data_IF_383437110393
#
_entry.id   IF_383437110393
#
_cell.length_a   1.000
_cell.length_b   1.000
_cell.length_c   1.000
_cell.angle_alpha   90.00
_cell.angle_beta   90.00
_cell.angle_gamma   90.00
#
_symmetry.space_group_name_H-M   'P 1'
#
loop_
_entity.id
_entity.type
_entity.pdbx_description
1 polymer ?
#
# COMPACT_ATOMS: atom_id res chain seq x y z
N UNK A 1 6.16 10.60 -17.50
CA UNK A 1 5.20 9.91 -17.56
C UNK A 1 4.69 8.76 -19.09
N UNK A 2 4.98 7.20 -18.90
CA UNK A 2 5.31 6.91 -19.90
C UNK A 2 4.17 5.92 -20.60
N UNK A 3 3.52 6.04 -21.67
CA UNK A 3 2.91 5.15 -21.42
C UNK A 3 2.52 4.26 -22.83
N UNK A 4 2.52 3.15 -22.03
CA UNK A 4 2.98 1.94 -23.12
C UNK A 4 1.55 1.25 -23.61
N UNK A 5 1.89 0.89 -24.77
CA UNK A 5 0.43 0.15 -25.46
C UNK A 5 0.18 -1.54 -24.65
N UNK A 6 -1.30 -1.29 -24.46
CA UNK A 6 -2.08 -2.68 -23.96
C UNK A 6 -2.03 -3.88 -24.63
N UNK A 7 -1.41 -5.11 -24.47
CA UNK A 7 -1.22 -5.96 -25.68
C UNK A 7 -2.50 -6.76 -25.58
N UNK A 8 -3.46 -6.62 -24.34
CA UNK A 8 -5.09 -6.84 -24.83
C UNK A 8 -6.13 -5.97 -25.73
N UNK A 9 -5.56 -4.46 -25.59
CA UNK A 9 -6.89 -3.82 -26.26
C UNK A 9 -6.12 -2.56 -27.23
N UNK A 10 -4.92 -2.26 -26.89
CA UNK A 10 -4.10 -1.10 -27.62
C UNK A 10 -4.17 -0.13 -26.81
N UNK A 11 -4.69 -0.10 -25.78
CA UNK A 11 -5.07 1.40 -25.23
C UNK A 11 -3.84 2.15 -24.40
N UNK A 12 -3.37 2.90 -24.11
CA UNK A 12 -2.44 3.59 -23.24
C UNK A 12 -2.27 3.04 -21.97
N UNK A 13 -1.42 2.51 -21.52
CA UNK A 13 -1.29 2.16 -20.07
C UNK A 13 -0.56 3.28 -19.07
N UNK A 14 -0.50 4.35 -18.43
CA UNK A 14 -0.05 4.66 -18.23
C UNK A 14 0.97 4.67 -17.17
N UNK A 15 2.29 4.57 -17.01
CA UNK A 15 3.22 4.11 -15.56
C UNK A 15 4.07 5.76 -15.30
N UNK A 16 3.74 5.87 -14.10
CA UNK A 16 4.23 7.23 -14.03
C UNK A 16 5.88 6.71 -12.97
N UNK A 17 6.34 5.96 -12.32
CA UNK A 17 7.42 5.73 -12.38
C UNK A 17 8.25 4.69 -12.99
N UNK A 18 9.73 4.37 -12.60
CA UNK A 18 10.54 4.19 -13.07
C UNK A 18 10.56 2.50 -12.00
N UNK A 19 10.32 2.81 -11.18
CA UNK A 19 10.41 1.41 -9.60
C UNK A 19 9.13 0.90 -10.05
N UNK A 20 8.28 1.13 -10.98
CA UNK A 20 6.84 0.57 -11.33
C UNK A 20 6.80 -0.78 -11.98
N UNK A 21 6.74 -1.71 -11.74
CA UNK A 21 7.28 -2.97 -12.43
C UNK A 21 5.86 -3.42 -13.04
N UNK A 22 4.46 -3.25 -12.70
CA UNK A 22 3.39 -3.78 -12.46
C UNK A 22 1.76 -2.65 -13.12
N UNK A 23 1.26 -2.90 -13.57
CA UNK A 23 0.13 -2.13 -14.29
C UNK A 23 -0.98 -2.60 -14.50
N UNK A 24 -2.19 -1.71 -14.24
CA UNK A 24 -3.42 -1.96 -14.72
C UNK A 24 -3.98 -1.27 -15.98
N UNK A 25 -4.39 -1.89 -16.71
CA UNK A 25 -4.89 -0.78 -18.00
C UNK A 25 -6.05 -0.33 -17.39
N UNK A 26 -6.49 1.16 -17.47
CA UNK A 26 -7.81 1.35 -17.57
C UNK A 26 -9.00 1.60 -18.08
N UNK A 27 -8.49 1.25 -19.09
CA UNK A 27 -9.88 0.54 -20.84
C UNK A 27 -10.11 -0.70 -20.51
N UNK A 28 -9.34 -1.66 -20.22
CA UNK A 28 -9.80 -3.44 -20.47
C UNK A 28 -9.61 -3.83 -19.10
N UNK A 29 -9.10 -3.51 -18.23
CA UNK A 29 -8.38 -4.27 -16.93
C UNK A 29 -7.62 -5.05 -16.68
N UNK A 30 -7.16 -4.67 -17.23
CA UNK A 30 -5.74 -6.06 -18.08
C UNK A 30 -4.93 -5.82 -17.21
N UNK A 31 -3.83 -7.35 -16.34
CA UNK A 31 -3.30 -6.85 -15.70
C UNK A 31 -1.94 -7.15 -16.45
N UNK A 32 -0.84 -5.97 -16.40
CA UNK A 32 0.23 -5.80 -17.05
C UNK A 32 1.44 -6.09 -16.59
N UNK A 33 2.59 -6.62 -17.08
CA UNK A 33 3.80 -6.74 -16.07
C UNK A 33 4.72 -5.55 -17.53
N UNK A 34 5.36 -5.19 -16.59
CA UNK A 34 6.87 -3.87 -17.83
C UNK A 34 8.00 -4.35 -17.44
N UNK A 35 8.59 -4.93 -18.89
CA UNK A 35 9.97 -5.20 -18.90
C UNK A 35 10.66 -4.05 -20.18
N UNK A 36 11.08 -3.26 -19.36
CA UNK A 36 12.02 -2.13 -19.53
C UNK A 36 11.23 -1.13 -20.63
N UNK A 37 10.19 -1.86 -21.45
CA UNK A 37 9.46 -1.16 -22.61
C UNK A 37 8.36 -1.87 -23.07
N UNK A 38 8.56 -3.16 -23.33
CA UNK A 38 7.22 -4.27 -23.22
C UNK A 38 6.21 -4.28 -22.43
N UNK A 39 5.51 -4.63 -22.65
CA UNK A 39 3.84 -5.15 -20.98
C UNK A 39 4.09 -6.37 -21.86
N UNK A 40 3.36 -7.41 -20.83
CA UNK A 40 3.13 -8.54 -21.06
C UNK A 40 1.60 -8.89 -20.09
N UNK A 41 1.14 -9.57 -20.58
CA UNK A 41 -0.59 -10.04 -20.16
C UNK A 41 -0.03 -11.27 -19.07
N UNK A 42 -0.77 -11.01 -17.97
CA UNK A 42 -0.55 -11.36 -16.85
C UNK A 42 -2.11 -11.94 -16.62
N UNK A 43 -3.13 -11.25 -16.66
CA UNK A 43 -4.45 -11.49 -16.72
C UNK A 43 -5.50 -10.46 -16.53
N UNK A 44 -6.63 -10.69 -16.58
CA UNK A 44 -7.82 -10.26 -17.49
C UNK A 44 -8.98 -9.51 -17.11
N UNK A 45 -8.52 -9.87 -15.80
CA UNK A 45 -10.19 -8.80 -15.20
C UNK A 45 -9.52 -8.50 -13.69
N UNK A 46 -9.10 -7.18 -13.58
CA UNK A 46 -9.04 -6.55 -11.94
C UNK A 46 -10.53 -6.24 -11.40
N UNK A 47 -11.02 -6.80 -10.14
CA UNK A 47 -11.93 -6.22 -9.70
C UNK A 47 -12.04 -5.04 -8.32
N UNK A 48 -12.37 -4.08 -8.72
CA UNK A 48 -12.80 -3.18 -7.93
C UNK A 48 -14.16 -3.18 -6.92
N UNK A 49 -14.14 -3.95 -5.88
CA UNK A 49 -15.43 -3.33 -5.30
C UNK A 49 -15.35 -1.93 -5.59
N UNK A 50 -17.26 -1.45 -5.52
CA UNK A 50 -17.63 0.23 -4.91
C UNK A 50 -16.90 0.20 -3.56
N UNK A 51 -16.02 1.80 -3.78
CA UNK A 51 -15.54 2.24 -2.57
C UNK A 51 -15.92 3.25 -2.21
N UNK A 52 -16.21 3.78 -1.24
CA UNK A 52 -16.31 5.26 -0.28
C UNK A 52 -15.11 5.72 0.17
N UNK A 53 -13.75 5.08 -0.22
CA UNK A 53 -12.43 6.16 -0.27
C UNK A 53 -12.63 7.28 -1.00
N UNK A 54 -12.32 8.25 -0.37
CA UNK A 54 -11.88 9.75 -1.35
C UNK A 54 -10.46 9.53 -1.51
N UNK A 55 -9.64 8.63 -1.45
CA UNK A 55 -8.60 8.25 -2.54
C UNK A 55 -9.22 7.74 -3.43
N UNK A 56 -8.07 8.34 -4.62
CA UNK A 56 -7.93 7.98 -5.93
C UNK A 56 -6.48 7.81 -6.61
N UNK A 57 -6.23 7.00 -7.38
CA UNK A 57 -5.44 7.10 -8.62
C UNK A 57 -4.72 8.48 -8.88
N UNK A 58 -3.28 9.14 -8.82
CA UNK A 58 -3.09 10.73 -8.51
C UNK A 58 -3.31 11.74 -7.99
N UNK A 59 -4.21 10.47 -6.26
CA UNK A 59 -4.41 12.02 -4.96
C UNK A 59 -2.97 12.00 -4.53
N UNK A 60 -2.79 13.61 -4.21
CA UNK A 60 -1.62 14.17 -3.81
C UNK A 60 -1.54 14.18 -2.36
N UNK A 61 -0.43 13.95 -1.41
CA UNK A 61 -0.66 14.32 -0.19
C UNK A 61 1.13 14.88 0.27
N UNK A 62 1.22 15.04 1.23
CA UNK A 62 2.47 15.62 2.30
C UNK A 62 2.39 14.30 3.10
N UNK A 63 3.80 14.61 3.82
CA UNK A 63 4.64 13.28 4.94
C UNK A 63 5.47 14.11 5.06
N UNK A 64 5.50 14.69 6.18
CA UNK A 64 6.30 15.60 6.79
C UNK A 64 7.24 16.71 6.01
N UNK A 65 6.63 17.38 5.04
CA UNK A 65 7.30 18.18 4.34
C UNK A 65 7.57 17.34 3.32
N UNK A 66 7.77 16.56 3.38
CA UNK A 66 7.63 15.59 1.53
C UNK A 66 6.56 15.16 0.98
N UNK A 67 6.66 15.81 -0.25
CA UNK A 67 4.79 15.43 -0.93
C UNK A 67 5.02 14.28 -1.70
N UNK A 68 3.58 13.67 -1.81
CA UNK A 68 3.44 12.40 -2.38
C UNK A 68 2.69 12.35 -3.33
N UNK A 69 2.41 11.21 -4.19
CA UNK A 69 1.36 10.89 -5.38
C UNK A 69 1.26 9.24 -4.78
N UNK A 70 -0.53 9.45 -4.76
CA UNK A 70 -0.54 7.62 -4.88
C UNK A 70 -0.62 7.16 -6.59
N UNK A 71 0.13 6.11 -6.88
CA UNK A 71 -0.03 5.79 -8.28
C UNK A 71 -0.31 4.23 -8.72
N UNK A 72 -0.62 3.34 -7.18
CA UNK A 72 -1.66 1.92 -7.64
C UNK A 72 -2.19 2.02 -5.98
N UNK A 73 -2.78 0.78 -6.11
CA UNK A 73 -3.58 -0.18 -5.08
C UNK A 73 -3.79 -1.23 -5.12
N UNK A 74 -3.77 -1.43 -3.77
CA UNK A 74 -4.05 -3.29 -4.03
C UNK A 74 -5.51 -3.19 -2.63
N UNK A 75 -6.06 -4.08 -2.71
CA UNK A 75 -7.53 -4.43 -1.71
C UNK A 75 -7.35 -5.48 -1.15
N UNK A 76 -6.89 -5.74 0.17
CA UNK A 76 -6.66 -6.83 0.99
C UNK A 76 -8.00 -7.25 1.61
N UNK A 77 -8.46 -8.23 1.47
CA UNK A 77 -9.44 -9.03 2.05
C UNK A 77 -9.45 -9.83 2.95
N UNK A 78 -9.69 -9.81 4.26
CA UNK A 78 -10.21 -10.48 5.25
C UNK A 78 -11.53 -11.08 5.59
N UNK A 79 -11.66 -11.89 6.64
CA UNK A 79 -12.64 -13.00 6.80
C UNK A 79 -14.18 -12.09 7.45
N UNK A 80 -13.58 -10.57 7.52
CA UNK A 80 -14.78 -9.58 8.62
C UNK A 80 -14.20 -8.73 7.94
N UNK A 81 -13.77 -8.04 6.97
CA UNK A 81 -13.67 -6.96 6.08
C UNK A 81 -12.49 -6.81 5.00
N UNK A 82 -11.85 -5.31 4.68
CA UNK A 82 -11.04 -5.38 3.59
C UNK A 82 -10.61 -3.52 4.42
N UNK A 83 -9.20 -3.84 3.50
CA UNK A 83 -8.70 -2.47 3.64
C UNK A 83 -7.90 -2.47 2.34
N UNK A 84 -7.35 -1.03 1.95
CA UNK A 84 -7.06 -0.64 0.98
C UNK A 84 -5.20 -0.37 0.75
N UNK A 85 -4.68 -0.73 0.21
CA UNK A 85 -3.25 -0.52 0.47
C UNK A 85 -3.06 0.44 -0.91
N UNK A 86 -2.62 1.76 -0.43
CA UNK A 86 -2.37 3.03 -1.50
C UNK A 86 -0.63 3.01 -2.11
N UNK A 87 -0.03 2.66 -3.21
CA UNK A 87 1.07 3.11 -3.57
C UNK A 87 1.33 4.20 -3.91
N UNK A 88 2.15 4.72 -3.12
CA UNK A 88 2.58 6.05 -2.74
C UNK A 88 4.44 6.60 -2.91
N UNK A 89 4.14 7.21 -4.02
CA UNK A 89 5.94 7.97 -4.91
C UNK A 89 5.85 8.88 -4.06
N UNK A 90 6.74 9.26 -3.21
CA UNK A 90 7.17 10.45 -2.33
C UNK A 90 8.40 11.00 -3.49
N UNK A 91 8.49 12.56 -3.31
CA UNK A 91 9.47 13.49 -4.18
C UNK A 91 10.48 13.09 -4.08
N UNK A 92 11.10 13.04 -3.02
CA UNK A 92 12.47 12.59 -2.85
C UNK A 92 13.36 11.14 -3.31
N UNK A 93 12.41 10.56 -4.04
CA UNK A 93 12.86 9.41 -4.72
C UNK A 93 12.45 7.71 -3.88
N UNK A 94 11.93 8.23 -2.62
CA UNK A 94 11.46 6.68 -1.74
C UNK A 94 10.18 6.45 -2.38
N UNK A 95 9.34 5.49 -2.20
CA UNK A 95 8.57 4.72 -2.27
C UNK A 95 7.65 4.42 -0.88
N UNK A 96 6.48 4.01 -0.78
CA UNK A 96 6.09 3.59 0.34
C UNK A 96 4.51 3.28 0.21
N UNK A 97 3.61 2.82 1.78
CA UNK A 97 2.45 2.85 0.96
C UNK A 97 1.92 3.02 2.40
N UNK A 98 0.90 3.97 1.85
CA UNK A 98 -0.53 4.41 2.61
C UNK A 98 -2.02 3.19 2.48
N UNK A 99 -1.86 2.56 3.67
CA UNK A 99 -2.76 1.51 4.55
C UNK A 99 -4.19 3.08 4.80
N UNK A 100 -5.29 2.57 4.55
CA UNK A 100 -6.59 2.90 4.59
C UNK A 100 -7.47 2.18 4.63
N UNK A 101 -7.84 1.84 6.79
CA UNK A 101 -8.80 0.91 6.96
C UNK A 101 -10.10 1.57 7.80
N UNK A 102 -11.49 1.73 7.24
CA UNK A 102 -12.33 2.44 8.13
C UNK A 102 -12.30 3.90 9.06
N UNK A 103 -11.08 4.76 7.78
CA UNK A 103 -11.15 6.24 8.46
C UNK A 103 -9.80 6.26 8.93
N UNK A 104 -9.49 4.73 9.43
CA UNK A 104 -7.88 4.82 9.63
C UNK A 104 -6.73 5.25 8.69
N UNK A 105 -5.38 5.96 9.07
CA UNK A 105 -4.41 6.03 7.50
C UNK A 105 -3.31 5.43 8.43
N UNK A 106 -2.30 4.94 7.63
CA UNK A 106 -0.93 4.43 7.96
C UNK A 106 -0.24 4.44 6.71
N UNK A 107 0.69 5.50 6.78
CA UNK A 107 2.06 5.45 5.82
C UNK A 107 3.16 5.00 6.82
N UNK A 108 3.59 3.92 5.58
CA UNK A 108 4.76 2.72 6.05
C UNK A 108 5.51 3.33 4.66
N UNK A 109 7.31 2.65 5.04
CA UNK A 109 8.30 2.83 4.10
C UNK A 109 8.74 1.21 4.05
N UNK A 110 9.43 0.33 3.23
CA UNK A 110 9.96 -1.09 3.34
C UNK A 110 11.15 -0.82 4.41
N UNK A 111 11.27 -1.95 5.04
CA UNK A 111 11.76 -1.67 5.96
C UNK A 111 12.90 -3.12 5.77
N UNK A 112 14.71 -2.81 5.57
CA UNK A 112 15.47 -4.13 5.42
C UNK A 112 15.35 -5.03 6.65
N UNK A 113 15.05 -6.07 6.48
CA UNK A 113 15.43 -6.75 7.81
C UNK A 113 17.24 -7.72 7.79
N UNK A 114 17.58 -7.01 8.55
CA UNK A 114 18.85 -7.80 8.89
C UNK A 114 18.92 -9.25 8.80
N UNK A 115 17.90 -9.30 9.72
CA UNK A 115 17.80 -10.62 10.51
C UNK A 115 16.45 -11.46 9.74
N UNK A 116 16.23 -12.61 9.52
CA UNK A 116 15.03 -13.22 9.50
C UNK A 116 13.89 -13.26 10.82
N UNK A 117 12.58 -12.29 10.45
CA UNK A 117 11.84 -11.91 11.53
C UNK A 117 11.49 -13.30 12.54
N UNK A 118 10.63 -13.57 13.65
CA UNK A 118 10.06 -14.66 14.03
C UNK A 118 9.43 -15.09 13.33
N UNK A 119 8.91 -16.73 13.19
CA UNK A 119 8.63 -17.61 12.48
C UNK A 119 6.82 -17.19 13.20
N UNK A 120 5.88 -17.13 12.43
CA UNK A 120 5.07 -16.56 12.63
C UNK A 120 4.20 -17.35 13.90
N UNK A 121 4.33 -19.10 14.39
CA UNK A 121 3.85 -19.59 15.56
C UNK A 121 4.81 -18.89 17.03
N UNK A 122 5.48 -18.26 17.13
CA UNK A 122 5.96 -17.57 17.94
C UNK A 122 5.45 -16.41 18.51
N UNK A 123 4.74 -15.75 17.55
CA UNK A 123 3.76 -14.32 17.19
C UNK A 123 2.58 -14.57 17.98
N UNK A 124 2.09 -13.63 18.44
CA UNK A 124 0.38 -13.79 19.22
C UNK A 124 0.27 -12.11 19.51
N UNK A 125 -1.08 -11.12 19.66
CA UNK A 125 -1.00 -10.39 20.33
C UNK A 125 -0.27 -10.18 21.73
N UNK A 126 0.29 -8.99 22.22
CA UNK A 126 1.01 -8.05 23.08
C UNK A 126 2.62 -8.78 23.08
N UNK A 127 2.84 -9.73 22.12
CA UNK A 127 4.47 -10.32 21.92
C UNK A 127 5.16 -8.20 21.65
N UNK A 128 5.93 -8.21 22.40
CA UNK A 128 7.06 -7.83 21.68
C UNK A 128 7.97 -7.63 21.09
N UNK A 129 8.61 -6.85 19.59
CA UNK A 129 9.25 -7.03 18.69
C UNK A 129 10.20 -5.98 18.64
N UNK A 130 11.61 -6.10 18.72
CA UNK A 130 12.76 -4.99 18.33
C UNK A 130 12.79 -4.44 16.76
N UNK A 131 12.31 -3.47 16.58
CA UNK A 131 12.17 -3.34 14.75
C UNK A 131 13.07 -1.81 14.72
N UNK A 132 13.75 -1.99 13.75
CA UNK A 132 14.59 -0.33 13.84
C UNK A 132 15.17 0.14 14.80
N UNK A 133 15.67 -0.61 15.72
CA UNK A 133 16.05 0.02 17.04
C UNK A 133 14.75 0.80 17.95
N UNK A 134 13.42 0.28 17.66
CA UNK A 134 12.85 0.79 18.36
C UNK A 134 11.65 -0.66 18.72
N UNK A 135 10.75 -0.51 20.12
CA UNK A 135 9.69 -1.79 20.49
C UNK A 135 8.72 -1.57 19.89
N UNK A 136 7.77 -2.76 19.40
CA UNK A 136 6.49 -2.43 18.98
C UNK A 136 5.82 -3.41 19.80
N UNK A 137 4.78 -3.61 19.94
CA UNK A 137 3.96 -5.13 20.04
C UNK A 137 3.05 -5.59 19.20
N UNK A 138 3.03 -6.87 19.01
CA UNK A 138 1.93 -7.07 18.18
C UNK A 138 0.63 -6.78 18.67
N UNK A 139 -0.48 -6.08 17.33
CA UNK A 139 -1.35 -5.62 18.07
C UNK A 139 -2.37 -6.61 17.37
N UNK A 140 -2.60 -6.81 16.16
CA UNK A 140 -2.97 -8.07 15.54
C UNK A 140 -2.47 -8.74 14.21
N UNK A 141 -3.02 -9.88 14.18
CA UNK A 141 -2.70 -11.27 13.13
C UNK A 141 -4.21 -11.54 12.80
N UNK A 142 -3.99 -11.44 11.12
CA UNK A 142 -4.83 -11.83 10.25
C UNK A 142 -4.31 -12.48 8.49
N UNK A 143 -4.87 -13.53 8.10
CA UNK A 143 -5.04 -13.56 7.24
C UNK A 143 -5.43 -13.02 5.94
N UNK A 144 -4.78 -12.95 4.63
CA UNK A 144 -5.65 -11.79 4.00
C UNK A 144 -5.21 -12.23 2.52
N UNK A 145 -6.15 -12.27 1.26
CA UNK A 145 -6.16 -12.05 0.17
C UNK A 145 -6.05 -10.78 -0.74
N UNK A 146 -5.13 -10.42 -1.59
CA UNK A 146 -5.36 -9.52 -2.64
C UNK A 146 -6.45 -9.45 -3.20
N UNK A 147 -7.58 -9.01 -3.40
CA UNK A 147 -9.04 -9.17 -4.08
C UNK A 147 -8.73 -7.98 -5.32
N UNK A 148 -8.34 -7.07 -5.07
CA UNK A 148 -8.42 -5.80 -6.26
C UNK A 148 -7.18 -5.28 -6.56
N UNK A 149 -6.42 -5.07 -7.44
CA UNK A 149 -5.50 -4.08 -8.02
C UNK A 149 -5.94 -2.95 -8.86
N UNK A 150 -5.75 -1.76 -8.72
CA UNK A 150 -5.53 -0.48 -10.10
C UNK A 150 -3.84 0.49 -10.17
N UNK A 151 -4.08 0.75 -10.87
CA UNK A 151 -2.79 1.69 -11.51
C UNK A 151 -1.61 0.67 -11.16
N UNK A 152 -0.66 1.55 -10.92
CA UNK A 152 0.82 0.75 -11.33
C UNK A 152 1.66 0.44 -9.70
N UNK A 153 2.25 -0.82 -9.93
CA UNK A 153 2.82 -0.76 -8.44
C UNK A 153 4.23 -1.32 -8.37
N UNK A 154 5.27 -1.78 -7.40
CA UNK A 154 6.67 -1.85 -7.05
C UNK A 154 7.09 -3.46 -8.05
N UNK A 155 6.00 -4.25 -7.89
CA UNK A 155 6.23 -5.49 -7.56
C UNK A 155 5.13 -5.85 -8.38
N UNK A 156 4.60 -7.88 -8.76
CA UNK A 156 3.74 -8.40 -9.37
C UNK A 156 3.23 -8.26 -8.15
N UNK A 157 1.22 -7.92 -7.94
CA UNK A 157 1.13 -8.63 -7.14
C UNK A 157 0.62 -9.54 -7.00
N UNK A 158 0.47 -10.17 -5.26
CA UNK A 158 0.37 -11.41 -5.14
C UNK A 158 -1.40 -11.66 -5.48
N UNK A 159 -2.05 -11.49 -6.85
CA UNK A 159 -3.26 -11.11 -6.66
C UNK A 159 -3.97 -12.81 -6.88
N UNK A 160 -4.90 -12.40 -5.34
CA UNK A 160 -5.99 -14.37 -4.91
C UNK A 160 -4.88 -15.22 -4.04
N UNK A 161 -3.55 -14.60 -4.05
CA UNK A 161 -2.83 -15.18 -2.66
C UNK A 161 -2.72 -14.80 -1.99
N UNK A 162 -2.81 -15.68 -0.83
CA UNK A 162 -3.10 -15.71 0.79
C UNK A 162 -1.57 -15.06 1.41
N UNK A 163 -1.68 -14.06 2.31
CA UNK A 163 -0.35 -13.31 3.14
C UNK A 163 -0.87 -13.35 4.58
N UNK A 164 -0.19 -13.79 5.52
CA UNK A 164 -0.32 -13.66 6.80
C UNK A 164 0.02 -12.14 7.58
N UNK A 165 -0.66 -11.20 7.49
CA UNK A 165 -0.33 -9.52 7.66
C UNK A 165 -0.13 -9.96 9.44
N UNK A 166 0.67 -9.18 10.14
CA UNK A 166 0.94 -8.85 11.25
C UNK A 166 1.17 -7.83 11.71
N UNK A 167 0.22 -6.86 12.16
CA UNK A 167 0.14 -5.37 12.53
C UNK A 167 0.53 -5.35 13.78
N UNK A 168 2.01 -4.45 14.14
CA UNK A 168 2.77 -4.05 15.21
C UNK A 168 2.34 -2.57 15.31
N UNK A 169 2.19 -2.22 16.72
CA UNK A 169 1.78 -0.82 17.41
C UNK A 169 3.02 -0.39 18.55
N UNK A 170 3.22 0.76 18.26
CA UNK A 170 4.37 1.68 19.50
C UNK A 170 4.86 2.85 19.30
N UNK A 171 5.16 3.56 19.97
CA UNK A 171 5.33 5.24 20.44
C UNK A 171 6.54 5.71 19.65
N UNK A 172 5.82 6.51 18.51
CA UNK A 172 7.26 7.31 18.02
C UNK A 172 7.67 8.59 18.99
N UNK A 173 9.37 8.21 18.88
CA UNK A 173 9.55 9.16 20.24
C UNK A 173 10.15 10.28 19.15
N UNK A 174 8.82 11.06 18.81
CA UNK A 174 9.93 12.48 17.40
C UNK A 174 10.32 13.89 18.57
N UNK A 175 10.95 14.73 18.40
CA UNK A 175 10.99 15.96 19.40
C UNK A 175 9.34 16.52 20.00
N UNK A 176 8.53 16.34 20.98
CA UNK A 176 7.41 17.12 21.48
C UNK A 176 6.29 16.79 21.20
N UNK A 177 6.51 15.02 20.15
CA UNK A 177 4.67 14.80 20.20
C UNK A 177 4.89 12.89 20.16
N UNK A 178 4.08 12.53 21.37
CA UNK A 178 3.92 11.02 21.01
C UNK A 178 2.89 10.56 19.91
N UNK A 179 3.37 10.55 18.22
CA UNK A 179 2.32 9.51 17.85
C UNK A 179 2.37 8.47 18.00
N UNK A 180 1.36 7.26 17.76
CA UNK A 180 1.46 6.07 17.33
C UNK A 180 2.27 5.65 16.40
N UNK A 181 3.14 4.50 16.41
CA UNK A 181 4.25 4.03 15.66
C UNK A 181 3.79 2.81 15.33
N UNK A 182 3.72 2.51 13.36
CA UNK A 182 3.17 1.32 12.93
C UNK A 182 4.54 0.13 12.47
N UNK A 183 4.17 -0.85 12.91
CA UNK A 183 5.16 -1.34 11.76
C UNK A 183 4.02 -2.89 11.76
N UNK A 184 4.62 -3.74 10.20
CA UNK A 184 4.02 -4.71 9.27
C UNK A 184 4.96 -5.48 9.39
N UNK A 185 4.92 -6.86 9.25
CA UNK A 185 5.20 -7.66 8.49
C UNK A 185 4.05 -8.70 8.20
N UNK A 186 4.96 -8.89 7.08
CA UNK A 186 3.87 -9.78 5.82
C UNK A 186 4.63 -11.24 5.64
N UNK A 187 4.15 -12.35 5.92
CA UNK A 187 4.32 -13.40 5.20
C UNK A 187 3.80 -14.14 3.81
N UNK A 188 4.76 -14.87 3.56
CA UNK A 188 3.96 -15.42 1.77
C UNK A 188 5.11 -16.37 1.47
N UNK A 189 5.06 -17.33 0.86
CA UNK A 189 5.88 -18.39 0.28
C UNK A 189 7.12 -18.08 0.09
N UNK A 190 7.20 -16.54 -0.54
CA UNK A 190 8.58 -15.83 -0.91
C UNK A 190 9.05 -15.40 0.03
N UNK A 191 8.80 -15.29 1.37
CA UNK A 191 9.42 -15.15 2.74
C UNK A 191 8.70 -13.87 3.81
N UNK A 192 9.41 -13.02 4.24
CA UNK A 192 8.87 -12.17 5.25
C UNK A 192 9.39 -10.53 4.52
N UNK A 193 7.88 -9.76 4.55
CA UNK A 193 8.38 -8.48 3.88
C UNK A 193 8.20 -7.43 5.53
N UNK A 194 9.01 -6.72 6.05
CA UNK A 194 8.63 -5.59 6.96
C UNK A 194 8.41 -4.07 6.32
N UNK A 195 7.59 -3.44 6.73
CA UNK A 195 7.18 -2.24 6.63
C UNK A 195 7.60 -1.58 8.09
N UNK A 196 7.66 -0.10 8.20
CA UNK A 196 7.51 0.87 9.44
C UNK A 196 7.16 1.98 8.74
N UNK A 197 6.51 2.67 9.94
CA UNK A 197 5.82 3.94 9.55
C UNK A 197 5.22 4.29 10.88
N UNK A 198 4.06 5.50 10.40
CA UNK A 198 3.08 5.53 11.81
C UNK A 198 1.83 6.02 11.10
N UNK A 199 1.10 6.19 12.14
CA UNK A 199 -1.18 6.62 11.97
C UNK A 199 -0.83 8.09 11.92
N UNK A 200 -0.79 8.50 11.08
CA UNK A 200 -1.62 10.11 10.63
C UNK A 200 -3.22 9.99 10.96
N UNK A 201 -3.80 11.44 11.17
CA UNK A 201 -5.42 11.63 10.93
C UNK A 201 -5.04 12.15 9.05
N UNK A 202 -6.15 12.14 8.86
CA UNK A 202 -6.39 12.58 7.21
C UNK A 202 -6.09 14.47 7.07
N UNK A 203 -6.92 14.90 8.18
CA UNK A 203 -5.62 16.18 8.15
C UNK A 203 -4.23 16.52 7.85
N UNK A 204 -3.44 15.49 8.23
CA UNK A 204 -2.29 15.95 8.69
C UNK A 204 -1.43 15.70 7.03
N UNK A 205 -1.77 14.92 6.21
CA UNK A 205 -1.50 14.27 4.88
C UNK A 205 -1.76 15.88 4.08
N UNK A 206 -2.83 16.51 4.15
CA UNK A 206 -2.99 17.50 3.71
C UNK A 206 -3.35 16.95 2.19
N UNK A 207 -4.42 16.07 1.87
CA UNK A 207 -4.59 15.57 0.61
C UNK A 207 -5.03 16.74 -0.04
N UNK A 208 -5.33 16.53 -1.64
CA UNK A 208 -5.63 16.93 -2.74
C UNK A 208 -5.78 16.11 -3.52
N UNK A 209 -6.99 16.64 -5.12
CA UNK A 209 -6.76 15.57 -5.91
C UNK A 209 -7.84 14.10 -5.72
N UNK A 210 -8.42 14.08 -4.19
CA UNK A 210 -9.58 13.23 -3.76
C UNK A 210 -10.97 13.36 -4.54
N UNK A 211 -11.51 11.94 -4.52
CA UNK A 211 -12.87 11.83 -5.00
C UNK A 211 -13.65 13.00 -4.37
N UNK A 212 -14.36 13.56 -5.13
CA UNK A 212 -15.89 14.47 -4.22
C UNK A 212 -16.92 13.56 -4.59
N UNK A 213 -17.54 13.06 -3.34
CA UNK A 213 -18.82 12.42 -3.13
C UNK A 213 -19.89 13.33 -3.02
N UNK A 214 -20.96 13.36 -3.62
CA UNK A 214 -22.49 13.83 -3.25
C UNK A 214 -22.66 14.04 -1.89
N UNK A 215 -22.80 15.05 -1.21
CA UNK A 215 -23.03 15.47 0.14
C UNK A 215 -21.91 15.75 0.96
N UNK A 216 -20.52 15.20 0.42
CA UNK A 216 -19.56 16.08 1.55
C UNK A 216 -19.00 17.61 0.28
N UNK A 217 -19.99 18.55 0.71
CA UNK A 217 -19.33 19.62 0.20
C UNK A 217 -18.38 20.49 1.52
N UNK A 218 -16.95 20.27 1.16
CA UNK A 218 -16.18 20.96 1.42
C UNK A 218 -16.84 22.61 1.90
N UNK A 219 -17.14 23.14 3.39
CA UNK A 219 -16.80 24.09 3.76
C UNK A 219 -15.02 24.65 3.85
#
# INVERSE_FOLDING_TARGET
MKEIPCPSCGAPVPFQSAVSVFGVCPYCRSMVVRNDLNLELIGTKAFLPEDMSPLQLGTQGDYRGTPFTLAGRMTQTWSAGHWSEWFALMADGRHGWLAEAQGFYMISFPLELKEAPPHPSALRPGVVLHLYGQSFHVDDIKTSTCTAVEGELPFKPPYNEEKLSIDLVGTTATQGNTGRAFASLEYTDEGARAYVGEYLDYEQFKFSFTREFEGWATR
#
